data_IF_242670917682
#
_entry.id   IF_242670917682
#
_cell.length_a   1.000
_cell.length_b   1.000
_cell.length_c   1.000
_cell.angle_alpha   90.00
_cell.angle_beta   90.00
_cell.angle_gamma   90.00
#
_symmetry.space_group_name_H-M   'P 1'
#
loop_
_entity.id
_entity.type
_entity.pdbx_description
1 polymer ?
#
# COMPACT_ATOMS: atom_id res chain seq x y z
N UNK A 1 -6.44 -27.37 -11.55
CA UNK A 1 -7.01 -26.64 -11.26
C UNK A 1 -6.30 -26.18 -10.52
N UNK A 2 -6.37 -26.07 -9.30
CA UNK A 2 -5.20 -25.54 -7.83
C UNK A 2 -4.17 -25.41 -8.32
N UNK A 3 -3.51 -26.05 -8.70
CA UNK A 3 -2.01 -26.05 -9.04
C UNK A 3 -1.94 -24.74 -10.14
N UNK A 4 -2.41 -24.98 -11.31
CA UNK A 4 -2.61 -23.81 -12.31
C UNK A 4 -3.17 -22.29 -11.85
N UNK A 5 -3.73 -22.20 -10.81
CA UNK A 5 -4.32 -21.04 -10.09
C UNK A 5 -3.34 -20.67 -9.21
N UNK A 6 -2.64 -21.33 -8.23
CA UNK A 6 -1.13 -21.05 -7.69
C UNK A 6 -0.61 -20.58 -8.59
N UNK A 7 -0.08 -21.41 -9.61
CA UNK A 7 0.51 -20.59 -10.57
C UNK A 7 0.42 -19.15 -11.15
N UNK A 8 -0.73 -19.28 -11.48
CA UNK A 8 -1.13 -17.60 -12.13
C UNK A 8 -1.13 -16.85 -10.76
N UNK A 9 -1.48 -17.16 -9.75
CA UNK A 9 -1.62 -16.23 -8.78
C UNK A 9 -0.43 -15.50 -8.42
N UNK A 10 0.80 -16.84 -8.42
CA UNK A 10 1.88 -16.43 -8.33
C UNK A 10 2.63 -15.70 -9.70
N UNK A 11 2.87 -15.92 -10.90
CA UNK A 11 2.70 -14.63 -12.21
C UNK A 11 2.41 -13.28 -11.61
N UNK A 12 1.10 -12.86 -10.80
CA UNK A 12 0.28 -12.12 -10.70
C UNK A 12 0.66 -10.90 -9.51
N UNK A 13 1.40 -12.16 -8.63
CA UNK A 13 1.73 -11.35 -7.43
C UNK A 13 3.45 -11.07 -7.94
N UNK A 14 4.60 -11.43 -8.51
CA UNK A 14 5.23 -11.35 -9.15
C UNK A 14 5.35 -9.66 -9.95
N UNK A 15 4.36 -10.05 -10.81
CA UNK A 15 4.08 -9.29 -12.26
C UNK A 15 3.74 -7.35 -11.91
N UNK A 16 2.99 -7.82 -10.56
CA UNK A 16 2.33 -6.47 -9.82
C UNK A 16 2.88 -6.02 -9.02
N UNK A 17 4.39 -6.57 -8.51
CA UNK A 17 4.92 -6.46 -7.51
C UNK A 17 4.43 -6.26 -6.23
N UNK A 18 3.60 -7.17 -5.92
CA UNK A 18 2.90 -7.73 -4.55
C UNK A 18 4.13 -7.55 -3.84
N UNK A 19 4.05 -7.41 -2.22
CA UNK A 19 5.13 -7.78 -1.55
C UNK A 19 4.17 -9.08 -0.18
N UNK A 20 2.96 -8.56 -0.30
CA UNK A 20 2.44 -9.72 0.38
C UNK A 20 0.72 -9.83 -0.27
N UNK A 21 0.28 -10.76 0.01
CA UNK A 21 -0.84 -11.47 -0.52
C UNK A 21 -1.69 -12.94 -0.10
N UNK A 22 -2.67 -12.27 0.60
CA UNK A 22 -3.54 -13.65 1.62
C UNK A 22 -4.36 -13.73 1.03
N UNK A 23 -5.50 -14.71 0.89
CA UNK A 23 -6.87 -15.49 0.68
C UNK A 23 -7.12 -16.18 1.50
N UNK A 24 -8.09 -15.82 2.16
CA UNK A 24 -8.51 -16.75 3.42
C UNK A 24 -9.92 -16.64 3.99
N UNK A 25 -11.14 -17.14 3.09
CA UNK A 25 -10.93 -18.94 2.60
C UNK A 25 -10.90 -18.61 0.81
N UNK A 26 -9.75 -19.63 0.64
CA UNK A 26 -9.64 -20.03 -0.69
C UNK A 26 -10.78 -21.25 -1.07
N UNK A 27 -11.94 -20.82 -1.66
CA UNK A 27 -12.80 -22.16 -1.71
C UNK A 27 -12.90 -22.54 -3.24
N UNK A 28 -12.79 -24.17 -3.14
CA UNK A 28 -12.73 -24.84 -4.18
C UNK A 28 -13.65 -25.41 -3.83
N UNK A 29 -14.63 -25.56 -5.43
CA UNK A 29 -15.45 -26.39 -5.66
C UNK A 29 -15.31 -27.19 -6.69
N UNK A 30 -16.41 -28.39 -7.13
CA UNK A 30 -15.51 -29.06 -8.50
C UNK A 30 -15.36 -28.59 -9.76
N UNK A 31 -16.43 -27.37 -9.75
CA UNK A 31 -16.15 -26.61 -11.11
C UNK A 31 -14.89 -25.20 -11.33
N UNK A 32 -15.18 -24.72 -9.58
CA UNK A 32 -14.98 -23.58 -9.73
C UNK A 32 -13.58 -22.81 -8.88
N UNK A 33 -12.88 -22.16 -8.46
CA UNK A 33 -12.46 -21.55 -7.41
C UNK A 33 -12.82 -19.64 -7.00
N UNK A 34 -13.47 -19.77 -6.07
CA UNK A 34 -14.00 -18.82 -5.59
C UNK A 34 -13.10 -17.82 -4.49
N UNK A 35 -12.73 -16.66 -4.83
CA UNK A 35 -11.72 -16.16 -3.26
C UNK A 35 -12.57 -15.09 -2.63
N UNK A 36 -13.19 -15.05 -1.51
CA UNK A 36 -14.04 -15.07 -0.63
C UNK A 36 -13.17 -13.75 0.33
N UNK A 37 -12.03 -13.41 0.43
CA UNK A 37 -11.68 -12.77 1.20
C UNK A 37 -10.02 -12.47 0.73
N UNK A 38 -9.56 -11.26 0.32
CA UNK A 38 -8.40 -11.07 0.07
C UNK A 38 -7.90 -9.64 0.78
N UNK A 39 -6.30 -10.25 1.64
CA UNK A 39 -5.41 -9.22 2.03
C UNK A 39 -4.32 -8.52 1.48
N UNK A 40 -3.61 -7.69 1.04
CA UNK A 40 -2.47 -7.24 -0.11
C UNK A 40 -1.64 -6.28 -0.06
N UNK A 41 -0.85 -6.11 -0.20
CA UNK A 41 0.29 -5.21 -0.11
C UNK A 41 1.31 -4.97 -0.87
N UNK A 42 0.61 -3.74 -1.92
CA UNK A 42 1.58 -3.59 -3.01
C UNK A 42 3.64 -2.72 -2.57
N UNK A 43 4.45 -2.93 -3.08
CA UNK A 43 5.36 -2.31 -3.27
C UNK A 43 5.16 -0.82 -3.33
N UNK A 44 5.03 -0.02 -3.02
CA UNK A 44 4.50 1.49 -3.54
C UNK A 44 5.66 2.26 -4.52
N UNK A 45 6.68 1.61 -3.96
CA UNK A 45 7.91 2.13 -4.91
C UNK A 45 7.99 2.17 -6.55
N UNK A 46 7.52 0.71 -6.72
CA UNK A 46 7.32 0.17 -8.27
C UNK A 46 6.01 1.23 -8.82
N UNK A 47 5.39 1.94 -8.36
CA UNK A 47 4.41 2.65 -9.25
C UNK A 47 4.85 3.26 -10.27
N UNK A 48 5.64 4.05 -10.65
CA UNK A 48 6.50 4.27 -12.26
C UNK A 48 7.06 2.81 -12.89
N UNK A 49 7.00 1.20 -12.35
CA UNK A 49 7.09 0.40 -13.18
C UNK A 49 5.59 -0.05 -13.28
N UNK A 50 4.81 -0.40 -12.33
CA UNK A 50 3.07 -0.69 -12.58
C UNK A 50 2.41 0.73 -12.51
N UNK A 51 2.50 1.82 -13.18
CA UNK A 51 1.25 2.58 -13.36
C UNK A 51 0.42 1.77 -14.45
N UNK A 52 1.02 1.57 -15.81
CA UNK A 52 0.15 1.07 -16.52
C UNK A 52 -1.17 -0.16 -16.01
N UNK A 53 -0.31 -0.79 -15.40
CA UNK A 53 -1.07 -2.03 -15.11
C UNK A 53 -2.03 -1.56 -13.67
N UNK A 54 -1.54 -0.72 -12.68
CA UNK A 54 -2.18 -0.11 -11.27
C UNK A 54 -3.34 0.61 -11.89
N UNK A 55 -2.95 1.52 -12.86
CA UNK A 55 -3.80 2.68 -13.27
C UNK A 55 -3.55 3.66 -11.79
N UNK A 56 -5.37 3.71 -11.30
CA UNK A 56 -5.34 4.82 -10.25
C UNK A 56 -5.61 3.98 -8.80
N UNK A 57 -5.03 3.92 -8.42
CA UNK A 57 -5.01 2.85 -6.94
C UNK A 57 -4.58 3.59 -5.61
N UNK A 58 -5.49 3.52 -4.60
CA UNK A 58 -5.44 4.07 -3.20
C UNK A 58 -5.04 3.35 -2.55
N UNK A 59 -3.71 3.89 -1.70
CA UNK A 59 -3.55 3.51 -0.53
C UNK A 59 -4.34 3.82 0.49
N UNK A 60 -5.45 3.15 1.32
CA UNK A 60 -6.14 4.01 2.32
C UNK A 60 -5.04 3.44 3.52
N UNK A 61 -5.37 4.88 4.43
CA UNK A 61 -4.95 4.45 6.05
C UNK A 61 -5.43 3.29 6.64
N UNK A 62 -4.79 2.84 7.28
CA UNK A 62 -5.21 1.60 8.37
C UNK A 62 -6.38 2.01 9.20
N UNK A 63 -6.46 1.07 9.75
CA UNK A 63 -8.39 0.97 10.12
C UNK A 63 -8.07 2.28 11.85
N UNK A 64 -9.02 3.16 11.51
CA UNK A 64 -9.17 3.87 13.17
C UNK A 64 -8.26 5.82 12.85
N UNK A 65 -7.77 5.40 11.26
CA UNK A 65 -6.95 7.53 11.13
C UNK A 65 -8.14 7.06 10.45
N UNK A 66 -7.82 8.89 10.20
CA UNK A 66 -9.23 9.38 9.54
C UNK A 66 -7.70 9.54 7.91
N UNK A 67 -7.82 9.72 6.95
CA UNK A 67 -7.23 10.39 5.63
C UNK A 67 -7.44 11.85 5.74
N UNK A 68 -6.76 12.88 6.24
CA UNK A 68 -6.20 14.13 5.80
C UNK A 68 -5.80 14.70 4.78
N UNK A 69 -6.58 15.89 4.20
CA UNK A 69 -6.24 16.39 2.55
C UNK A 69 -4.82 16.93 3.15
N UNK A 70 -3.93 17.55 4.02
CA UNK A 70 -3.03 17.27 3.92
C UNK A 70 -1.97 16.70 3.94
N UNK A 71 -2.27 15.03 4.61
CA UNK A 71 -1.31 14.39 4.19
C UNK A 71 -0.94 13.91 2.71
N UNK A 72 -2.33 14.09 2.00
CA UNK A 72 -2.64 13.36 0.84
C UNK A 72 -1.50 14.59 -0.27
N UNK A 73 -1.62 15.66 0.51
CA UNK A 73 -1.05 16.85 -0.60
C UNK A 73 0.14 16.76 0.00
N UNK A 74 1.29 16.16 1.31
CA UNK A 74 2.64 15.99 1.20
C UNK A 74 2.97 15.10 0.46
N UNK A 75 1.98 13.74 0.32
CA UNK A 75 2.16 12.45 -0.49
C UNK A 75 2.59 12.62 -2.20
N UNK A 76 1.67 14.11 -2.47
CA UNK A 76 1.91 14.49 -3.60
C UNK A 76 2.92 14.99 -4.06
N UNK A 77 3.75 16.20 -3.27
CA UNK A 77 4.79 16.38 -3.31
C UNK A 77 6.11 15.61 -3.22
N UNK A 78 5.75 14.80 -2.62
CA UNK A 78 7.06 13.57 -1.89
C UNK A 78 7.41 12.78 -3.54
N UNK A 79 5.67 12.26 -4.60
CA UNK A 79 6.00 11.89 -5.35
C UNK A 79 6.35 13.10 -6.78
N UNK A 80 6.40 13.56 -6.92
CA UNK A 80 6.67 15.01 -7.41
C UNK A 80 8.15 15.62 -7.55
N UNK A 81 9.12 14.92 -6.03
CA UNK A 81 9.88 15.54 -5.93
C UNK A 81 11.15 14.11 -5.50
N UNK A 82 12.44 14.86 -6.05
CA UNK A 82 13.83 13.75 -5.32
C UNK A 82 13.63 13.54 -3.75
N UNK A 83 13.09 14.15 -2.94
CA UNK A 83 13.46 14.44 -1.68
C UNK A 83 12.31 13.69 -1.26
N UNK A 84 12.42 13.18 0.24
CA UNK A 84 11.25 11.78 0.92
C UNK A 84 10.89 13.24 2.02
N UNK A 85 9.36 13.28 1.65
CA UNK A 85 8.84 14.45 2.74
C UNK A 85 7.45 13.43 2.83
N UNK A 86 7.67 13.13 3.95
CA UNK A 86 6.38 12.38 5.05
C UNK A 86 5.84 13.09 5.88
N UNK A 87 4.52 12.57 5.87
CA UNK A 87 3.85 13.52 7.14
C UNK A 87 2.30 12.32 7.25
N UNK A 88 2.58 12.62 8.97
CA UNK A 88 1.25 11.57 9.38
C UNK A 88 0.58 12.50 10.46
N UNK A 89 -0.64 12.75 10.51
CA UNK A 89 -1.25 13.61 11.44
C UNK A 89 -2.11 12.71 12.56
N UNK A 90 -1.40 12.21 13.81
CA UNK A 90 -1.29 10.89 14.75
C UNK A 90 -2.58 11.86 15.59
N UNK A 91 -2.65 13.34 16.29
CA UNK A 91 -3.74 13.99 16.67
C UNK A 91 -3.69 15.76 16.45
N UNK A 92 -4.49 16.01 15.46
CA UNK A 92 -4.76 17.25 14.80
C UNK A 92 -4.98 18.51 16.26
N UNK A 93 -5.16 18.31 17.39
CA UNK A 93 -5.45 18.70 18.71
C UNK A 93 -4.18 18.68 19.56
N UNK A 94 -3.52 18.04 19.12
CA UNK A 94 -1.58 18.00 19.85
C UNK A 94 -1.18 19.16 20.20
N UNK A 95 -0.62 19.68 21.14
CA UNK A 95 0.27 20.17 21.61
C UNK A 95 1.64 20.62 21.37
N UNK A 96 2.23 19.56 20.82
CA UNK A 96 3.47 19.17 20.36
C UNK A 96 3.72 18.48 18.38
N UNK A 97 4.53 19.54 17.79
CA UNK A 97 4.55 19.27 16.35
C UNK A 97 5.62 19.29 16.35
N UNK A 98 6.02 18.08 15.75
CA UNK A 98 7.50 17.64 15.06
C UNK A 98 7.76 18.50 13.29
N UNK A 99 9.04 19.01 12.90
CA UNK A 99 9.07 19.11 11.92
C UNK A 99 11.01 18.71 11.89
N UNK A 100 11.53 17.31 11.48
CA UNK A 100 12.65 17.40 11.74
C UNK A 100 13.09 16.41 10.48
N UNK A 101 14.70 16.84 9.94
CA UNK A 101 15.15 16.79 8.70
C UNK A 101 15.59 15.48 8.95
N UNK A 102 15.40 14.56 7.81
CA UNK A 102 15.46 13.09 7.69
C UNK A 102 15.34 12.06 8.67
N UNK A 103 15.20 10.91 7.94
CA UNK A 103 14.23 9.54 8.77
C UNK A 103 14.72 8.88 9.99
N UNK A 104 15.83 8.86 10.11
CA UNK A 104 16.68 8.97 11.32
C UNK A 104 16.15 9.48 12.39
N UNK A 105 16.35 10.92 12.20
CA UNK A 105 16.11 12.02 13.58
C UNK A 105 14.83 11.81 13.79
N UNK A 106 14.24 12.01 12.72
CA UNK A 106 12.46 12.09 12.99
C UNK A 106 11.76 10.94 13.97
N UNK A 107 12.15 9.49 13.77
CA UNK A 107 12.40 8.59 14.93
C UNK A 107 12.47 8.80 16.01
N UNK A 108 13.66 9.58 16.73
CA UNK A 108 14.32 9.58 18.18
C UNK A 108 13.63 10.78 18.89
N UNK A 109 13.57 11.71 17.90
CA UNK A 109 12.68 12.74 18.26
C UNK A 109 10.91 12.38 18.69
#
# INVERSE_FOLDING_TARGET
HLSTFITKLFEIYMELHFTYLEINPLVVTADNIYILDLASRLDQTADYLCASKWGKIEFPPPFGRDAYAEEAYIAELDAKSGASLKLTVLNPKGRVWTMVAGGGASVIY
#
